data_IF_755797247117
#
_entry.id   IF_755797247117
#
_cell.length_a   1.000
_cell.length_b   1.000
_cell.length_c   1.000
_cell.angle_alpha   90.00
_cell.angle_beta   90.00
_cell.angle_gamma   90.00
#
_symmetry.space_group_name_H-M   'P 1'
#
loop_
_entity.id
_entity.type
_entity.pdbx_description
1 polymer ?
#
# COMPACT_ATOMS: atom_id res chain seq x y z
N UNK A 1 -46.56 41.10 -25.07
CA UNK A 1 -47.24 41.18 -24.04
C UNK A 1 -47.12 39.89 -23.84
N UNK A 2 -46.52 39.25 -22.78
CA UNK A 2 -46.16 37.61 -21.99
C UNK A 2 -46.65 36.45 -22.71
N UNK A 3 -45.84 35.86 -23.03
CA UNK A 3 -45.66 34.31 -22.38
C UNK A 3 -45.50 33.53 -21.22
N UNK A 4 -46.19 32.80 -20.80
CA UNK A 4 -46.01 32.28 -19.43
C UNK A 4 -45.05 31.08 -19.86
N UNK A 5 -43.95 31.02 -18.33
CA UNK A 5 -43.01 30.16 -18.21
C UNK A 5 -43.48 28.69 -17.61
N UNK A 6 -43.42 28.13 -18.38
CA UNK A 6 -43.90 26.63 -17.52
C UNK A 6 -42.87 25.83 -16.90
N UNK A 7 -43.27 25.38 -15.54
CA UNK A 7 -42.78 25.36 -14.61
C UNK A 7 -41.78 23.69 -15.22
N UNK A 8 -40.48 23.83 -14.96
CA UNK A 8 -40.19 22.63 -14.59
C UNK A 8 -39.66 22.25 -13.18
N UNK A 9 -40.36 21.60 -12.95
CA UNK A 9 -40.12 20.90 -11.24
C UNK A 9 -39.14 19.61 -11.49
N UNK A 10 -38.32 19.36 -10.47
CA UNK A 10 -38.03 18.30 -9.97
C UNK A 10 -36.94 17.91 -11.24
N UNK A 11 -35.79 18.00 -10.20
CA UNK A 11 -34.45 16.34 -9.99
C UNK A 11 -33.46 17.11 -9.14
N UNK A 12 -33.32 16.75 -8.06
CA UNK A 12 -32.57 16.49 -6.86
C UNK A 12 -31.68 15.65 -7.34
N UNK A 13 -30.61 15.77 -7.45
CA UNK A 13 -29.73 14.21 -7.85
C UNK A 13 -29.51 13.85 -6.31
N UNK A 14 -30.51 12.53 -5.83
CA UNK A 14 -30.03 11.90 -5.17
C UNK A 14 -29.13 10.89 -4.95
N UNK A 15 -27.86 11.81 -5.32
CA UNK A 15 -26.46 10.63 -5.56
C UNK A 15 -26.83 9.95 -4.15
N UNK A 16 -27.31 8.90 -4.55
CA UNK A 16 -26.84 7.44 -3.05
C UNK A 16 -25.55 7.37 -2.93
N UNK A 17 -25.61 8.11 -1.45
CA UNK A 17 -24.52 7.70 -0.42
C UNK A 17 -24.16 6.17 -0.38
N UNK A 18 -23.37 5.80 -1.78
CA UNK A 18 -23.37 4.07 -2.15
C UNK A 18 -21.92 4.42 -0.81
N UNK A 19 -22.11 4.21 0.43
CA UNK A 19 -20.94 4.06 1.01
C UNK A 19 -20.01 2.75 0.84
N UNK A 20 -19.02 2.78 -0.16
CA UNK A 20 -18.19 1.62 -0.29
C UNK A 20 -18.04 0.79 1.22
N UNK A 21 -18.04 -0.51 0.86
CA UNK A 21 -17.67 -1.29 2.16
C UNK A 21 -16.21 -0.92 2.95
N UNK A 22 -16.50 -0.23 4.00
CA UNK A 22 -15.46 0.25 4.32
C UNK A 22 -14.30 -0.97 4.91
N UNK A 23 -15.00 -2.07 5.37
CA UNK A 23 -14.15 -3.80 5.49
C UNK A 23 -13.05 -3.57 4.32
N UNK A 24 -13.58 -4.01 3.19
CA UNK A 24 -12.91 -4.37 1.88
C UNK A 24 -11.90 -3.06 1.61
N UNK A 25 -11.95 -2.02 2.63
CA UNK A 25 -11.12 -0.83 1.84
C UNK A 25 -9.23 -0.67 3.08
N UNK A 26 -10.07 -1.50 4.35
CA UNK A 26 -9.35 -1.21 5.14
C UNK A 26 -8.47 -2.61 4.93
N UNK A 27 -8.67 -3.99 4.47
CA UNK A 27 -8.44 -5.09 4.62
C UNK A 27 -7.11 -4.46 3.08
N UNK A 28 -7.24 -3.94 2.20
CA UNK A 28 -6.71 -3.10 0.74
C UNK A 28 -4.93 -2.40 1.15
N UNK A 29 -5.43 -1.37 2.66
CA UNK A 29 -4.70 -0.65 3.29
C UNK A 29 -3.50 -1.03 3.90
N UNK A 30 -4.23 -2.01 4.57
CA UNK A 30 -3.02 -3.10 5.69
C UNK A 30 -1.87 -3.80 4.45
N UNK A 31 -2.40 -4.30 3.58
CA UNK A 31 -1.66 -5.25 2.33
C UNK A 31 -0.95 -4.46 1.63
N UNK A 32 -1.48 -3.22 1.06
CA UNK A 32 -0.61 -2.29 0.51
C UNK A 32 0.51 -1.79 1.71
N UNK A 33 0.61 -1.51 2.41
CA UNK A 33 0.96 -0.91 3.54
C UNK A 33 2.49 -1.95 3.93
N UNK A 34 1.81 -3.11 3.87
CA UNK A 34 2.58 -4.79 4.33
C UNK A 34 3.92 -4.41 3.05
N UNK A 35 2.90 -4.45 1.61
CA UNK A 35 3.86 -4.59 0.31
C UNK A 35 5.11 -3.63 0.55
N UNK A 36 4.26 -2.50 0.91
CA UNK A 36 5.48 -1.15 1.27
C UNK A 36 6.65 -1.43 1.51
N UNK A 37 6.23 -2.13 3.01
CA UNK A 37 7.76 -2.12 4.22
C UNK A 37 8.42 -3.63 3.26
N UNK A 38 7.57 -4.31 3.02
CA UNK A 38 8.65 -5.41 2.74
C UNK A 38 9.45 -5.01 1.19
N UNK A 39 8.93 -3.99 0.09
CA UNK A 39 10.14 -3.32 -0.71
C UNK A 39 11.22 -2.33 -0.31
N UNK A 40 11.02 -1.74 0.66
CA UNK A 40 12.26 -1.15 1.64
C UNK A 40 12.87 -1.84 2.29
N UNK A 41 12.39 -3.31 2.59
CA UNK A 41 12.98 -4.05 3.15
C UNK A 41 14.36 -4.50 2.47
N UNK A 42 13.54 -5.05 0.86
CA UNK A 42 14.17 -5.38 0.08
C UNK A 42 15.46 -4.52 -0.15
N UNK A 43 14.77 -3.23 -0.79
CA UNK A 43 16.20 -2.03 -1.00
C UNK A 43 17.13 -2.06 -0.14
N UNK A 44 17.14 -2.28 1.29
CA UNK A 44 18.09 -2.36 2.05
C UNK A 44 19.05 -3.21 1.83
N UNK A 45 17.88 -4.50 1.56
CA UNK A 45 18.68 -6.31 1.88
C UNK A 45 19.71 -5.98 0.69
N UNK A 46 19.33 -5.23 -0.45
CA UNK A 46 20.12 -5.39 -1.77
C UNK A 46 21.08 -4.37 -2.03
N UNK A 47 21.10 -3.35 -1.09
CA UNK A 47 22.27 -1.94 -1.23
C UNK A 47 23.04 -3.16 -0.04
N UNK A 48 22.53 -3.32 1.00
CA UNK A 48 23.73 -3.68 1.97
C UNK A 48 24.91 -5.15 1.70
N UNK A 49 24.11 -6.02 0.69
CA UNK A 49 24.65 -7.26 0.02
C UNK A 49 25.33 -6.27 -1.17
N UNK A 50 25.81 -5.33 -1.53
CA UNK A 50 26.56 -4.46 -2.09
C UNK A 50 26.26 -4.13 -3.59
N UNK A 51 24.93 -4.29 -3.62
CA UNK A 51 24.72 -4.76 -5.63
C UNK A 51 24.69 -3.31 -5.82
N UNK A 52 24.49 -1.79 -4.91
CA UNK A 52 24.88 -0.44 -5.30
C UNK A 52 26.23 -0.38 -5.64
N UNK A 53 26.96 -0.79 -4.38
CA UNK A 53 28.14 -0.47 -5.31
C UNK A 53 28.86 -1.78 -6.32
N UNK A 54 28.12 -2.57 -6.57
CA UNK A 54 28.71 -3.29 -7.73
C UNK A 54 27.83 -2.39 -9.15
N UNK A 55 26.83 -1.94 -8.88
CA UNK A 55 26.37 -1.13 -9.91
C UNK A 55 27.10 0.18 -10.26
N UNK A 56 27.69 0.52 -9.31
CA UNK A 56 28.16 2.08 -9.61
C UNK A 56 30.11 2.37 -9.38
N UNK A 57 30.71 0.56 -9.60
CA UNK A 57 32.00 0.61 -9.14
C UNK A 57 33.24 1.20 -10.07
N UNK A 58 32.23 1.79 -11.92
CA UNK A 58 33.35 2.28 -12.75
C UNK A 58 32.51 3.43 -13.34
N UNK A 59 30.95 4.15 -12.27
CA UNK A 59 30.50 5.07 -13.13
C UNK A 59 29.89 6.43 -13.01
N UNK A 60 30.44 7.08 -11.72
CA UNK A 60 30.47 8.40 -10.89
C UNK A 60 29.12 8.06 -10.59
N UNK A 61 29.01 9.97 -10.44
CA UNK A 61 27.78 10.39 -9.83
C UNK A 61 26.35 9.54 -10.73
N UNK A 62 26.29 10.07 -11.36
CA UNK A 62 25.34 9.34 -12.43
C UNK A 62 25.12 8.05 -12.57
N UNK A 63 25.98 7.21 -12.25
CA UNK A 63 25.27 5.71 -12.51
C UNK A 63 25.20 5.64 -10.83
N UNK A 64 25.24 6.33 -9.67
CA UNK A 64 24.83 6.47 -8.41
C UNK A 64 23.31 5.77 -8.29
N UNK A 65 22.89 7.62 -9.11
CA UNK A 65 21.26 7.61 -8.59
C UNK A 65 20.56 6.64 -9.88
N UNK A 66 21.21 6.09 -10.67
CA UNK A 66 20.42 5.25 -11.41
C UNK A 66 20.66 3.91 -11.09
N UNK A 67 21.43 4.06 -9.90
CA UNK A 67 22.09 1.94 -9.44
C UNK A 67 20.67 2.27 -8.43
N UNK A 68 20.39 3.28 -7.48
CA UNK A 68 19.27 3.13 -6.60
C UNK A 68 17.78 3.35 -7.33
N UNK A 69 17.69 3.93 -8.48
CA UNK A 69 16.63 3.35 -8.84
C UNK A 69 16.55 1.84 -9.35
N UNK A 70 17.23 1.40 -10.10
CA UNK A 70 17.49 0.10 -10.10
C UNK A 70 17.16 -1.05 -9.16
N UNK A 71 17.82 -0.42 -8.16
CA UNK A 71 17.68 -1.28 -6.74
C UNK A 71 15.91 -1.64 -6.17
N UNK A 72 15.39 -0.37 -6.38
CA UNK A 72 13.96 -0.29 -6.06
C UNK A 72 13.12 -0.61 -6.68
N UNK A 73 13.58 -0.86 -7.97
CA UNK A 73 12.71 -1.75 -9.08
C UNK A 73 12.83 -3.08 -8.72
N UNK A 74 13.73 -3.58 -8.23
CA UNK A 74 14.29 -5.03 -8.00
C UNK A 74 13.70 -5.45 -6.80
N UNK A 75 13.02 -4.54 -6.22
CA UNK A 75 12.27 -4.72 -4.13
C UNK A 75 11.32 -4.32 -4.58
N UNK A 76 10.90 -3.62 -5.23
CA UNK A 76 9.30 -3.78 -5.39
C UNK A 76 8.89 -4.94 -6.50
N UNK A 77 9.30 -5.14 -7.34
CA UNK A 77 9.51 -6.68 -7.72
C UNK A 77 9.65 -8.13 -7.08
N UNK A 78 10.37 -7.49 -6.33
CA UNK A 78 10.53 -9.06 -5.31
C UNK A 78 9.67 -9.35 -4.08
N UNK A 79 9.14 -7.95 -3.86
CA UNK A 79 8.26 -7.47 -2.73
C UNK A 79 6.49 -8.17 -3.18
N UNK A 80 6.51 -8.30 -4.63
CA UNK A 80 5.11 -8.73 -5.25
C UNK A 80 5.44 -10.06 -5.63
N UNK A 81 6.08 -10.60 -6.28
CA UNK A 81 6.91 -12.32 -6.14
C UNK A 81 7.15 -13.27 -5.08
N UNK A 82 7.92 -12.34 -4.42
CA UNK A 82 8.99 -12.79 -3.12
C UNK A 82 8.47 -12.31 -1.83
N UNK A 83 7.64 -12.43 -1.60
CA UNK A 83 7.32 -11.81 -0.41
C UNK A 83 7.53 -11.95 0.95
N UNK A 84 8.15 -11.61 1.93
CA UNK A 84 8.73 -12.46 3.28
C UNK A 84 7.61 -12.60 4.14
N UNK A 85 6.35 -12.60 3.76
CA UNK A 85 5.52 -12.60 5.07
C UNK A 85 5.51 -12.08 6.08
N UNK A 86 5.59 -10.63 6.03
CA UNK A 86 6.20 -9.79 7.40
C UNK A 86 4.90 -9.09 7.35
N UNK A 87 4.16 -8.61 6.47
CA UNK A 87 2.98 -7.99 6.84
C UNK A 87 1.48 -8.69 6.44
N UNK A 88 1.35 -10.12 6.96
CA UNK A 88 0.75 -11.01 7.42
C UNK A 88 0.95 -11.29 8.85
N UNK A 89 2.31 -11.62 9.22
CA UNK A 89 2.76 -11.66 10.64
C UNK A 89 2.45 -10.39 11.37
N UNK A 90 2.90 -9.26 10.68
CA UNK A 90 2.18 -7.72 11.63
C UNK A 90 0.61 -7.49 12.15
N UNK A 91 -0.13 -8.09 11.12
CA UNK A 91 -1.51 -8.50 11.72
C UNK A 91 -1.91 -9.34 12.64
N UNK A 92 -1.36 -10.55 13.00
CA UNK A 92 -1.72 -11.26 13.99
C UNK A 92 -1.01 -10.70 14.73
N UNK A 93 -0.12 -9.70 15.26
CA UNK A 93 -0.10 -9.16 16.61
C UNK A 93 -1.06 -7.68 17.62
N UNK A 94 -1.29 -7.40 16.06
CA UNK A 94 -2.39 -6.88 16.49
C UNK A 94 -3.87 -7.39 16.89
N UNK A 95 -4.27 -8.72 16.60
CA UNK A 95 -5.19 -9.50 17.39
C UNK A 95 -4.90 -10.26 18.73
N UNK A 96 -3.26 -10.26 18.68
CA UNK A 96 -3.10 -10.76 20.45
C UNK A 96 -2.77 -9.78 21.30
N UNK A 97 -2.78 -8.35 21.27
CA UNK A 97 -2.28 -7.18 21.73
C UNK A 97 -4.27 -6.77 22.03
N UNK A 98 -5.62 -7.03 21.63
CA UNK A 98 -6.64 -6.96 22.08
C UNK A 98 -6.82 -7.85 23.81
N UNK A 99 -7.19 -6.53 24.18
CA UNK A 99 -7.18 -6.96 25.63
C UNK A 99 -8.65 -7.39 25.84
N UNK A 100 -9.77 -7.62 24.84
CA UNK A 100 -11.05 -8.43 25.17
C UNK A 100 -11.20 -9.90 24.68
N UNK A 101 -9.95 -10.55 24.78
CA UNK A 101 -10.32 -11.53 25.00
C UNK A 101 -10.33 -12.65 26.52
N UNK A 102 -11.80 -12.57 26.46
CA UNK A 102 -12.32 -13.32 27.68
C UNK A 102 -11.30 -14.68 27.76
N UNK A 103 -10.98 -14.78 29.13
CA UNK A 103 -10.70 -16.43 29.17
C UNK A 103 -11.95 -16.53 29.54
N UNK A 104 -12.18 -17.91 28.82
CA UNK A 104 -13.19 -18.97 28.81
C UNK A 104 -13.07 -19.82 30.11
N UNK A 105 -13.82 -19.55 30.91
CA UNK A 105 -13.38 -20.73 32.17
C UNK A 105 -13.89 -22.35 31.50
N UNK A 106 -12.83 -23.27 31.60
CA UNK A 106 -13.82 -25.09 31.58
C UNK A 106 -13.91 -25.42 33.18
#
# INVERSE_FOLDING_TARGET
MTLPLTSIGGLAPTTGLNKPDAAMASETAEAEMGRRFEELLWSEMLKNAGLEKALTMNGGEGASAFSRYVIDEIASDLADKHPLGLSERTGLYAEMMDPSVKETPE
#
